data_IF_574144224738
#
_entry.id   IF_574144224738
#
_cell.length_a   1.000
_cell.length_b   1.000
_cell.length_c   1.000
_cell.angle_alpha   90.00
_cell.angle_beta   90.00
_cell.angle_gamma   90.00
#
_symmetry.space_group_name_H-M   'P 1'
#
loop_
_entity.id
_entity.type
_entity.pdbx_description
1 polymer ?
#
# COMPACT_ATOMS: atom_id res chain seq x y z
N UNK A 1 -9.58 8.44 3.27
CA UNK A 1 -9.00 6.59 3.51
C UNK A 1 -7.51 7.29 4.51
N UNK A 2 -7.16 7.61 4.34
CA UNK A 2 -6.08 7.73 5.76
C UNK A 2 -6.62 7.80 6.89
N UNK A 3 -7.51 8.58 7.15
CA UNK A 3 -8.28 8.71 8.55
C UNK A 3 -9.01 7.59 8.77
N UNK A 4 -9.78 6.83 7.91
CA UNK A 4 -10.61 5.70 8.08
C UNK A 4 -9.53 4.02 8.51
N UNK A 5 -8.51 4.43 7.40
CA UNK A 5 -7.27 3.44 7.83
C UNK A 5 -6.40 3.60 9.45
N UNK A 6 -6.40 4.92 9.59
CA UNK A 6 -6.48 5.05 11.15
C UNK A 6 -7.00 4.47 12.24
N UNK A 7 -8.67 4.62 11.95
CA UNK A 7 -9.95 4.42 12.80
C UNK A 7 -9.57 2.77 12.64
N UNK A 8 -9.42 2.06 11.47
CA UNK A 8 -8.99 0.54 11.81
C UNK A 8 -8.05 0.28 12.41
N UNK A 9 -6.82 1.05 12.46
CA UNK A 9 -5.80 0.70 13.49
C UNK A 9 -6.13 0.86 14.92
N UNK A 10 -6.02 1.79 15.11
CA UNK A 10 -6.76 2.34 16.68
C UNK A 10 -8.06 1.18 17.20
N UNK A 11 -8.76 0.46 16.31
CA UNK A 11 -9.54 -0.34 16.60
C UNK A 11 -9.59 -1.30 16.94
N UNK A 12 -7.71 -2.22 15.60
CA UNK A 12 -7.63 -3.70 15.50
C UNK A 12 -6.48 -3.53 16.45
N UNK A 13 -5.33 -2.42 16.80
CA UNK A 13 -4.05 -2.41 17.77
C UNK A 13 -4.19 -1.43 18.77
N UNK A 14 -5.14 -1.63 19.77
CA UNK A 14 -5.39 -0.50 20.36
C UNK A 14 -3.90 -0.30 20.97
N UNK A 15 -3.30 -0.97 21.42
CA UNK A 15 -1.80 -0.98 22.36
C UNK A 15 -0.78 -1.01 21.36
N UNK A 16 -0.48 -0.94 20.45
CA UNK A 16 0.35 -0.55 19.60
C UNK A 16 0.56 0.83 18.90
N UNK A 17 1.28 1.57 19.69
CA UNK A 17 1.67 3.01 19.25
C UNK A 17 2.68 2.87 18.50
N UNK A 18 3.07 3.49 17.21
CA UNK A 18 4.16 3.60 16.42
C UNK A 18 4.66 5.38 16.88
N UNK A 19 6.20 5.42 17.44
CA UNK A 19 7.14 6.54 17.33
C UNK A 19 7.05 7.02 16.26
N UNK A 20 6.89 7.23 15.32
CA UNK A 20 6.70 7.76 13.66
C UNK A 20 5.90 7.25 12.51
N UNK A 21 5.19 8.00 11.82
CA UNK A 21 4.55 7.80 10.57
C UNK A 21 5.29 8.10 9.57
N UNK A 22 5.82 7.24 8.68
CA UNK A 22 6.36 7.55 6.92
C UNK A 22 5.71 7.74 5.92
N UNK A 23 5.84 8.16 4.62
CA UNK A 23 5.01 7.65 3.27
C UNK A 23 5.77 6.55 2.57
N UNK A 24 5.33 5.72 1.96
CA UNK A 24 6.32 5.31 1.01
C UNK A 24 6.09 6.47 0.27
N UNK A 25 7.08 7.06 -0.58
CA UNK A 25 7.00 8.22 -1.60
C UNK A 25 6.24 7.46 -2.81
N UNK A 26 6.12 8.74 -3.53
CA UNK A 26 5.52 9.79 -3.22
C UNK A 26 3.84 9.93 -3.23
N UNK A 27 3.23 8.64 -3.79
CA UNK A 27 2.06 8.61 -3.66
C UNK A 27 0.86 8.91 -2.04
N UNK A 28 1.78 7.73 -1.56
CA UNK A 28 1.03 7.98 0.04
C UNK A 28 1.01 9.17 0.80
N UNK A 29 1.96 9.59 0.53
CA UNK A 29 2.26 11.02 1.79
C UNK A 29 0.53 11.71 1.83
N UNK A 30 0.00 11.82 1.35
CA UNK A 30 -1.31 12.69 2.03
C UNK A 30 -1.99 11.95 2.57
N UNK A 31 -2.12 10.60 2.49
CA UNK A 31 -2.90 9.47 3.48
C UNK A 31 -1.52 8.75 4.37
N UNK A 32 -0.76 9.31 5.15
CA UNK A 32 0.12 9.09 5.83
C UNK A 32 -0.14 10.63 6.63
N UNK A 33 -0.10 11.35 6.37
CA UNK A 33 -0.17 12.78 6.89
C UNK A 33 -1.28 12.67 7.82
N UNK A 34 -2.61 12.54 6.72
CA UNK A 34 -4.32 12.02 7.57
C UNK A 34 -3.97 10.77 8.51
N UNK A 35 -3.68 9.52 8.28
CA UNK A 35 -3.35 8.31 9.13
C UNK A 35 -2.83 9.41 10.45
N UNK A 36 -1.36 9.63 10.24
CA UNK A 36 -0.64 10.51 11.46
C UNK A 36 -1.11 11.11 12.63
N UNK A 37 -2.10 12.33 11.70
CA UNK A 37 -2.56 13.33 12.02
C UNK A 37 -3.85 12.27 13.68
N UNK A 38 -4.40 11.30 12.41
CA UNK A 38 -5.73 10.84 13.55
C UNK A 38 -5.51 10.25 14.66
N UNK A 39 -4.14 9.51 14.55
CA UNK A 39 -3.28 7.99 15.91
C UNK A 39 -2.70 9.17 16.98
N UNK A 40 -2.36 10.87 16.51
CA UNK A 40 -1.59 12.13 17.04
C UNK A 40 -0.22 11.11 17.40
N UNK A 41 0.24 10.91 16.24
CA UNK A 41 1.71 10.22 16.04
C UNK A 41 2.79 10.81 14.71
N UNK A 42 3.81 11.24 15.58
CA UNK A 42 4.65 12.31 14.25
C UNK A 42 4.81 11.55 13.10
N UNK A 43 4.66 12.72 11.98
CA UNK A 43 4.58 12.50 10.63
C UNK A 43 5.77 12.99 10.27
N UNK A 44 7.10 12.21 9.72
CA UNK A 44 7.98 12.30 8.63
C UNK A 44 8.27 12.30 7.32
N UNK A 45 8.39 12.33 6.23
CA UNK A 45 9.13 11.79 4.48
C UNK A 45 10.29 11.33 5.13
N UNK A 46 10.48 9.99 6.02
CA UNK A 46 12.03 10.07 6.21
C UNK A 46 12.47 8.85 5.51
N UNK A 47 11.62 8.72 4.53
CA UNK A 47 12.29 8.33 3.09
C UNK A 47 11.92 8.88 2.05
N UNK A 48 12.69 9.72 1.08
CA UNK A 48 13.09 10.74 0.03
C UNK A 48 12.85 9.89 -1.46
N UNK A 49 12.39 10.20 -2.50
CA UNK A 49 12.69 9.85 -3.43
C UNK A 49 13.79 10.36 -4.12
N UNK A 50 14.85 9.50 -4.73
CA UNK A 50 16.26 10.31 -5.70
C UNK A 50 14.92 11.38 -7.14
N UNK A 51 14.99 12.31 -6.54
CA UNK A 51 14.35 12.36 -8.48
C UNK A 51 15.37 12.07 -9.40
N UNK A 52 16.65 12.55 -9.70
CA UNK A 52 17.72 12.04 -10.48
C UNK A 52 17.93 10.30 -10.85
N UNK A 53 17.20 9.60 -10.45
CA UNK A 53 16.56 8.17 -10.30
C UNK A 53 15.13 8.28 -11.43
N UNK A 54 15.39 7.70 -12.65
CA UNK A 54 14.46 7.66 -13.76
C UNK A 54 13.57 6.47 -12.92
N UNK A 55 12.42 6.20 -13.33
CA UNK A 55 11.61 5.17 -13.86
C UNK A 55 11.81 3.99 -14.03
N UNK A 56 12.08 2.88 -13.52
CA UNK A 56 12.94 1.58 -13.85
C UNK A 56 12.09 0.51 -14.17
N UNK A 57 10.75 0.68 -14.28
CA UNK A 57 9.90 0.07 -15.27
C UNK A 57 10.31 -0.58 -16.51
N UNK A 58 11.57 -0.09 -17.15
CA UNK A 58 11.72 -0.11 -18.50
C UNK A 58 13.48 -1.14 -18.66
N UNK A 59 13.63 -1.53 -17.49
CA UNK A 59 14.89 -2.55 -17.82
C UNK A 59 14.68 -3.52 -17.46
N UNK A 60 15.16 -4.95 -18.97
CA UNK A 60 15.13 -6.37 -18.35
C UNK A 60 16.17 -6.58 -17.72
N UNK A 61 15.25 -7.35 -16.15
CA UNK A 61 16.32 -8.06 -15.56
C UNK A 61 15.47 -7.92 -14.21
N UNK A 62 15.48 -8.90 -13.29
CA UNK A 62 14.98 -9.14 -11.63
C UNK A 62 16.30 -8.46 -10.70
N UNK A 63 17.64 -8.62 -11.28
CA UNK A 63 18.41 -8.57 -10.15
C UNK A 63 19.14 -6.67 -10.23
N UNK A 64 18.63 -6.42 -12.22
CA UNK A 64 19.12 -4.82 -11.54
C UNK A 64 17.64 -3.86 -10.92
N UNK A 65 16.47 -4.46 -11.15
CA UNK A 65 15.58 -3.89 -10.71
C UNK A 65 15.82 -3.71 -8.76
N UNK A 66 16.37 -5.07 -8.37
CA UNK A 66 16.29 -4.56 -7.22
C UNK A 66 17.88 -3.66 -6.52
N UNK A 67 18.44 -3.71 -7.38
CA UNK A 67 19.80 -2.24 -7.21
C UNK A 67 18.74 -1.72 -7.15
N UNK A 68 18.41 -1.26 -8.33
CA UNK A 68 17.60 0.22 -9.11
C UNK A 68 16.54 0.76 -7.48
N UNK A 69 15.82 0.18 -6.60
CA UNK A 69 14.85 0.15 -5.48
C UNK A 69 15.65 1.24 -4.92
N UNK A 70 17.16 0.71 -4.23
CA UNK A 70 17.99 1.20 -3.12
C UNK A 70 18.57 2.53 -3.69
N UNK A 71 18.61 2.69 -4.50
CA UNK A 71 19.00 4.25 -5.36
C UNK A 71 17.97 5.32 -5.52
N UNK A 72 16.61 4.58 -5.63
CA UNK A 72 15.75 5.59 -5.99
C UNK A 72 15.52 6.26 -4.44
N UNK A 73 15.62 5.71 -3.18
CA UNK A 73 15.01 6.01 -1.66
C UNK A 73 16.27 6.33 -1.08
N UNK A 74 16.24 7.50 -0.49
CA UNK A 74 17.17 7.79 0.40
C UNK A 74 16.62 7.74 1.73
N UNK A 75 16.96 6.95 2.53
CA UNK A 75 16.00 7.00 4.10
C UNK A 75 16.81 7.84 4.75
N UNK A 76 16.06 8.31 5.88
CA UNK A 76 17.07 9.17 6.97
C UNK A 76 16.94 8.71 8.22
N UNK A 77 18.18 8.44 8.59
CA UNK A 77 18.70 7.68 10.12
C UNK A 77 18.20 8.25 10.93
N UNK A 78 18.03 9.93 11.36
CA UNK A 78 17.52 10.16 12.43
C UNK A 78 15.68 9.82 12.50
N UNK A 79 15.09 9.54 11.16
CA UNK A 79 13.74 9.51 11.63
C UNK A 79 13.55 8.06 12.01
N UNK A 80 14.25 6.90 11.34
CA UNK A 80 14.06 5.55 11.71
C UNK A 80 14.84 4.80 12.53
N UNK A 81 16.33 5.35 13.12
CA UNK A 81 17.12 4.60 13.65
C UNK A 81 16.31 4.69 15.14
N UNK A 82 16.05 2.84 15.62
CA UNK A 82 15.58 2.88 17.59
C UNK A 82 14.38 3.46 17.30
N UNK A 83 13.42 3.38 16.20
CA UNK A 83 12.00 3.77 16.65
C UNK A 83 11.14 2.76 15.85
N UNK A 84 9.84 2.16 16.46
CA UNK A 84 8.95 1.68 16.02
C UNK A 84 8.48 2.59 14.74
N UNK A 85 8.48 2.16 13.52
CA UNK A 85 8.02 3.39 12.77
C UNK A 85 7.02 2.38 11.47
N UNK A 86 6.01 2.86 11.73
CA UNK A 86 4.67 2.66 10.68
C UNK A 86 4.87 3.55 9.53
N UNK A 87 4.74 2.50 8.50
CA UNK A 87 4.53 2.75 7.09
C UNK A 87 3.44 2.92 6.34
N UNK A 88 2.94 3.72 5.80
CA UNK A 88 1.69 3.63 4.89
C UNK A 88 2.20 4.13 3.01
N UNK A 89 1.41 3.29 2.74
CA UNK A 89 1.53 2.99 1.28
C UNK A 89 0.04 3.09 0.39
N UNK A 90 -0.06 3.52 -0.25
CA UNK A 90 -0.65 3.74 -0.89
C UNK A 90 -1.90 2.41 -1.63
N UNK A 91 -0.64 1.29 -1.80
CA UNK A 91 -1.21 -0.40 -2.06
C UNK A 91 0.14 -1.43 -2.56
N UNK A 92 -0.37 -2.16 -2.17
CA UNK A 92 0.25 -3.57 -2.02
C UNK A 92 0.11 -4.34 -3.44
N UNK A 93 0.71 -4.74 -4.06
CA UNK A 93 0.48 -5.45 -5.52
C UNK A 93 1.19 -6.39 -5.58
N UNK A 94 2.59 -6.54 -6.18
CA UNK A 94 3.34 -7.53 -6.16
C UNK A 94 4.23 -7.62 -4.92
N UNK A 95 4.11 -6.98 -4.38
CA UNK A 95 4.91 -6.62 -2.86
C UNK A 95 6.43 -6.75 -2.56
N UNK A 96 7.46 -6.74 -4.42
CA UNK A 96 8.18 -6.67 -4.18
C UNK A 96 8.71 -5.34 -3.67
N UNK A 97 8.39 -4.03 -3.95
CA UNK A 97 8.85 -2.60 -3.62
C UNK A 97 8.25 -2.48 -2.12
N UNK A 98 7.49 -3.05 -1.34
CA UNK A 98 7.25 -2.90 0.02
C UNK A 98 8.32 -3.40 0.89
N UNK A 99 8.48 -4.94 -0.13
CA UNK A 99 9.33 -5.85 1.18
C UNK A 99 10.64 -5.21 0.85
N UNK A 100 11.21 -4.12 0.11
CA UNK A 100 12.58 -3.44 -0.12
C UNK A 100 12.13 -2.09 0.40
N UNK A 101 11.69 -1.36 0.70
CA UNK A 101 10.91 -0.48 2.02
C UNK A 101 11.41 -0.63 3.28
N UNK A 102 10.63 -2.20 3.33
CA UNK A 102 10.44 -2.38 4.89
C UNK A 102 12.00 -3.00 5.25
N UNK A 103 12.72 -4.03 3.79
CA UNK A 103 14.29 -4.29 4.56
C UNK A 103 15.16 -2.78 4.70
N UNK A 104 15.02 -2.08 3.86
CA UNK A 104 15.93 -0.59 3.93
C UNK A 104 15.81 0.40 5.37
N UNK A 105 14.16 0.26 5.74
CA UNK A 105 14.03 0.88 7.14
C UNK A 105 14.51 -0.53 8.23
N UNK A 106 14.68 -1.43 8.00
CA UNK A 106 15.01 -2.46 9.03
C UNK A 106 16.64 -1.98 9.14
N UNK A 107 17.59 -2.52 8.06
CA UNK A 107 18.43 -1.88 7.53
C UNK A 107 19.15 -0.36 8.36
N UNK A 108 18.38 0.53 8.24
CA UNK A 108 18.84 1.72 9.45
C UNK A 108 18.65 1.72 10.76
N UNK A 109 17.85 0.30 11.19
CA UNK A 109 17.90 0.36 12.70
C UNK A 109 16.56 0.83 13.44
N UNK A 110 15.65 0.34 12.98
CA UNK A 110 14.01 0.22 13.04
C UNK A 110 13.56 -0.55 14.34
N UNK A 111 13.19 -0.66 15.47
CA UNK A 111 12.80 -1.62 16.56
C UNK A 111 12.31 -2.42 15.97
N UNK A 112 10.87 -1.76 15.55
CA UNK A 112 9.21 -2.11 14.96
C UNK A 112 9.07 -1.70 13.29
N UNK A 113 8.25 -2.58 12.77
CA UNK A 113 8.08 -2.09 11.31
C UNK A 113 6.80 -2.35 11.09
N UNK A 114 6.13 -1.90 11.10
CA UNK A 114 4.20 -1.44 10.98
C UNK A 114 3.99 -1.33 9.57
N UNK A 115 3.39 -2.13 8.81
CA UNK A 115 2.87 -1.62 7.42
C UNK A 115 1.31 -1.62 7.00
N UNK A 116 0.77 -0.24 6.54
CA UNK A 116 -0.33 0.02 6.35
C UNK A 116 -0.72 0.10 4.95
N UNK A 117 -1.85 -0.71 4.26
CA UNK A 117 -1.41 -0.08 2.86
C UNK A 117 -2.98 0.24 2.84
N UNK A 118 -3.18 1.92 2.14
CA UNK A 118 -4.22 2.37 1.87
C UNK A 118 -5.38 2.22 0.64
N UNK A 119 -5.13 1.27 -0.26
CA UNK A 119 -5.95 0.16 -0.95
C UNK A 119 -6.35 -0.87 0.02
N UNK A 120 -7.28 -2.12 -0.12
CA UNK A 120 -7.70 -2.83 -0.13
C UNK A 120 -6.82 -4.01 -0.79
N UNK A 121 -6.66 -5.48 -0.53
CA UNK A 121 -5.89 -6.56 -1.26
C UNK A 121 -6.20 -6.57 -2.32
N UNK A 122 -5.14 -5.98 -2.99
CA UNK A 122 -5.07 -6.04 -4.63
C UNK A 122 -5.20 -7.91 -5.43
N UNK A 123 -6.44 -8.22 -5.27
CA UNK A 123 -6.97 -9.64 -5.89
C UNK A 123 -7.19 -10.42 -7.22
N UNK A 124 -7.88 -9.41 -7.76
CA UNK A 124 -7.67 -9.68 -9.54
C UNK A 124 -6.97 -8.62 -10.37
N UNK A 125 -6.36 -8.48 -11.88
CA UNK A 125 -6.32 -7.99 -12.92
C UNK A 125 -7.00 -6.79 -13.49
N UNK A 126 -6.64 -6.26 -13.58
CA UNK A 126 -7.88 -5.05 -14.15
C UNK A 126 -8.03 -5.03 -15.69
N UNK A 127 -9.06 -5.06 -16.19
CA UNK A 127 -9.61 -5.63 -17.70
C UNK A 127 -9.56 -4.32 -18.28
N UNK A 128 -9.62 -2.91 -17.54
CA UNK A 128 -10.37 -1.80 -17.95
C UNK A 128 -9.38 -0.65 -18.01
N UNK A 129 -7.98 -0.99 -18.43
CA UNK A 129 -7.15 -0.13 -19.18
C UNK A 129 -5.99 0.46 -17.74
N UNK A 130 -6.00 -0.08 -16.34
CA UNK A 130 -4.93 0.00 -15.87
C UNK A 130 -4.05 -1.40 -15.87
N UNK A 131 -2.49 -1.12 -15.85
CA UNK A 131 -1.69 -1.69 -16.28
C UNK A 131 -1.35 -2.49 -14.80
N UNK A 132 -2.02 -3.67 -14.51
CA UNK A 132 -2.44 -4.32 -13.86
C UNK A 132 -1.72 -6.30 -13.81
N UNK A 133 -0.52 -6.42 -13.43
CA UNK A 133 0.05 -7.51 -13.49
C UNK A 133 -1.10 -8.76 -13.64
N UNK A 134 -0.95 -9.77 -13.88
CA UNK A 134 -1.63 -11.48 -14.17
C UNK A 134 -2.11 -11.43 -12.67
N UNK A 135 -3.19 -12.42 -12.43
CA UNK A 135 -3.19 -13.05 -11.08
C UNK A 135 -2.30 -13.66 -10.33
N UNK A 136 -1.22 -14.65 -11.07
CA UNK A 136 -0.13 -14.91 -10.44
C UNK A 136 0.86 -14.09 -9.98
N UNK A 137 0.76 -12.63 -10.40
CA UNK A 137 1.82 -11.68 -10.31
C UNK A 137 1.35 -11.09 -8.73
N UNK A 138 -0.24 -11.22 -8.47
CA UNK A 138 -0.81 -10.31 -7.80
C UNK A 138 -0.29 -11.14 -6.04
N UNK A 139 0.30 -10.38 -5.30
CA UNK A 139 0.95 -11.01 -3.87
C UNK A 139 -0.93 -11.68 -3.02
N UNK A 140 -1.80 -10.55 -3.03
CA UNK A 140 -3.15 -10.63 -2.70
C UNK A 140 -3.66 -12.04 -3.30
N UNK A 141 -3.79 -12.19 -4.78
CA UNK A 141 -4.62 -13.10 -5.40
C UNK A 141 -4.34 -14.34 -5.28
N UNK A 142 -2.95 -14.70 -4.79
CA UNK A 142 -2.67 -16.06 -4.11
C UNK A 142 -2.35 -16.51 -2.59
N UNK A 143 -2.01 -15.56 -1.75
CA UNK A 143 -1.55 -15.17 -0.27
C UNK A 143 -2.70 -14.70 0.49
N UNK A 144 -2.64 -15.39 1.98
CA UNK A 144 -3.52 -14.94 2.83
C UNK A 144 -2.69 -13.59 3.63
N UNK A 145 -3.30 -12.60 4.34
CA UNK A 145 -2.43 -11.34 4.92
C UNK A 145 -1.38 -12.07 5.81
N UNK A 146 -1.74 -12.76 6.37
CA UNK A 146 -0.74 -13.37 7.54
C UNK A 146 0.33 -14.01 6.70
N UNK A 147 0.26 -14.27 5.36
CA UNK A 147 1.20 -14.95 4.76
C UNK A 147 2.31 -13.65 4.04
N UNK A 148 1.51 -12.52 3.44
CA UNK A 148 1.62 -11.10 2.79
C UNK A 148 2.87 -10.17 4.27
N UNK A 149 2.14 -10.61 5.35
CA UNK A 149 2.96 -10.11 6.44
C UNK A 149 4.08 -10.76 6.86
N UNK A 150 4.22 -12.21 6.59
CA UNK A 150 5.62 -12.56 7.06
C UNK A 150 6.64 -12.59 5.44
N UNK A 151 5.82 -12.24 4.25
CA UNK A 151 7.10 -12.32 3.10
C UNK A 151 6.93 -10.95 3.01
N UNK A 152 6.38 -9.83 3.46
CA UNK A 152 7.20 -8.27 3.60
C UNK A 152 8.43 -8.57 5.01
N UNK A 153 8.33 -8.89 5.58
CA UNK A 153 9.13 -9.37 7.31
C UNK A 153 8.94 -8.21 8.03
N UNK A 154 7.27 -7.52 8.19
CA UNK A 154 6.61 -6.68 8.85
C UNK A 154 6.17 -6.74 10.76
N UNK A 155 5.76 -6.50 11.33
CA UNK A 155 6.11 -6.86 12.76
C UNK A 155 3.71 -6.74 12.81
N UNK A 156 3.40 -5.99 12.02
CA UNK A 156 2.56 -6.14 11.58
C UNK A 156 1.65 -5.17 10.42
N UNK A 157 0.53 -5.93 9.71
CA UNK A 157 0.25 -5.46 8.41
C UNK A 157 -0.87 -5.65 8.38
N UNK A 158 -1.69 -3.91 8.19
CA UNK A 158 -3.27 -3.68 7.99
C UNK A 158 -3.37 -3.13 6.62
N UNK A 159 -4.53 -3.93 6.27
CA UNK A 159 -4.98 -3.21 4.97
C UNK A 159 -6.46 -2.27 5.18
N UNK A 160 -6.67 -1.45 4.00
CA UNK A 160 -7.91 -0.64 3.90
C UNK A 160 -9.28 -1.68 3.83
N UNK A 161 -10.14 -1.58 4.28
CA UNK A 161 -11.43 -2.54 4.17
C UNK A 161 -12.09 -1.95 3.02
N UNK A 162 -12.90 -2.96 1.94
CA UNK A 162 -13.42 -2.15 0.99
C UNK A 162 -14.64 -1.17 1.22
N UNK A 163 -15.40 -1.47 2.36
CA UNK A 163 -16.17 -0.45 2.99
C UNK A 163 -15.66 1.02 3.30
N UNK A 164 -14.71 1.28 3.72
CA UNK A 164 -14.23 1.97 4.49
C UNK A 164 -12.87 2.67 3.04
N UNK A 165 -13.00 2.25 2.19
CA UNK A 165 -12.85 2.70 0.66
C UNK A 165 -13.78 3.39 0.08
N UNK A 166 -14.69 2.53 -0.30
CA UNK A 166 -15.96 3.09 -0.46
C UNK A 166 -16.39 4.39 0.06
N UNK A 167 -16.51 4.17 1.39
CA UNK A 167 -17.37 5.23 2.15
C UNK A 167 -16.24 7.16 1.91
N UNK A 168 -14.89 6.51 1.81
CA UNK A 168 -14.05 7.87 1.73
C UNK A 168 -13.71 8.39 0.27
N UNK A 169 -14.57 7.55 -0.65
CA UNK A 169 -14.33 8.22 -2.50
C UNK A 169 -15.73 8.65 -2.39
N UNK A 170 -16.63 8.08 -1.56
CA UNK A 170 -18.21 8.50 -2.38
C UNK A 170 -18.57 10.14 -0.97
N UNK A 171 -18.01 10.37 0.07
CA UNK A 171 -18.15 11.32 1.06
C UNK A 171 -17.77 12.62 0.66
N UNK A 172 -17.08 12.78 -0.28
CA UNK A 172 -16.48 13.98 -0.23
C UNK A 172 -16.79 14.74 -1.73
N UNK A 173 -17.02 15.41 -1.79
CA UNK A 173 -17.42 16.83 -2.48
C UNK A 173 -18.90 17.08 -3.02
N UNK A 174 -19.51 18.00 -3.91
CA UNK A 174 -20.37 17.87 -4.66
C UNK A 174 -20.58 17.27 -6.22
N UNK A 175 -19.60 16.30 -6.01
CA UNK A 175 -19.62 14.82 -7.11
C UNK A 175 -19.84 14.11 -6.40
N UNK A 176 -21.45 13.06 -6.90
CA UNK A 176 -21.52 12.36 -6.36
C UNK A 176 -21.15 10.44 -7.15
N UNK A 177 -20.07 10.02 -6.61
CA UNK A 177 -19.69 8.58 -7.43
C UNK A 177 -20.43 7.70 -6.72
N UNK A 178 -21.58 7.16 -7.38
CA UNK A 178 -22.51 6.81 -6.52
C UNK A 178 -22.12 4.93 -6.16
N UNK A 179 -21.35 4.60 -7.71
CA UNK A 179 -20.61 3.12 -7.42
C UNK A 179 -18.97 3.34 -8.21
N UNK A 180 -17.96 3.19 -6.89
CA UNK A 180 -16.85 3.30 -7.81
C UNK A 180 -16.13 1.90 -8.17
N UNK A 181 -15.42 2.26 -9.31
CA UNK A 181 -14.91 0.34 -9.65
C UNK A 181 -14.22 0.11 -8.38
N UNK A 182 -14.34 -1.24 -8.41
CA UNK A 182 -13.93 -2.36 -7.21
C UNK A 182 -13.63 -3.64 -7.70
N UNK A 183 -13.73 -3.89 -9.00
CA UNK A 183 -12.88 -5.03 -9.73
C UNK A 183 -12.01 -5.72 -9.14
N UNK A 184 -10.77 -5.26 -9.76
CA UNK A 184 -9.54 -5.55 -8.94
C UNK A 184 -9.70 -6.03 -7.54
N UNK A 185 -10.34 -5.41 -6.98
CA UNK A 185 -10.18 -5.63 -5.00
C UNK A 185 -11.41 -7.09 -4.85
N UNK A 186 -12.65 -7.09 -5.56
CA UNK A 186 -13.91 -7.88 -5.36
C UNK A 186 -14.38 -9.00 -6.06
N UNK A 187 -13.40 -8.69 -7.77
CA UNK A 187 -13.67 -9.85 -8.52
C UNK A 187 -14.78 -9.64 -9.39
N UNK A 188 -15.37 -8.71 -9.33
CA UNK A 188 -16.56 -8.30 -10.32
C UNK A 188 -16.67 -7.10 -11.23
N UNK A 189 -16.77 -8.13 -11.97
CA UNK A 189 -16.36 -7.38 -13.58
C UNK A 189 -17.77 -6.73 -14.32
N UNK A 190 -17.77 -5.59 -15.26
CA UNK A 190 -19.08 -5.11 -15.19
C UNK A 190 -18.63 -4.92 -16.78
N UNK A 191 -19.18 -5.45 -17.87
CA UNK A 191 -18.46 -5.13 -19.23
C UNK A 191 -20.22 -4.89 -19.82
N UNK A 192 -20.80 -4.07 -20.58
CA UNK A 192 -21.89 -3.25 -21.08
C UNK A 192 -23.17 -3.79 -20.34
N UNK A 193 -22.51 -3.43 -18.56
CA UNK A 193 -23.76 -3.88 -17.77
C UNK A 193 -24.03 -5.39 -17.47
N UNK A 194 -22.86 -6.15 -17.83
CA UNK A 194 -23.00 -7.65 -17.92
C UNK A 194 -21.93 -8.16 -17.20
N UNK A 195 -22.21 -8.66 -16.05
CA UNK A 195 -20.93 -9.54 -15.42
C UNK A 195 -20.44 -10.22 -16.07
N UNK A 196 -18.78 -10.44 -16.29
CA UNK A 196 -17.72 -10.71 -16.95
C UNK A 196 -17.80 -12.35 -16.72
N UNK A 197 -18.65 -12.86 -15.82
CA UNK A 197 -18.65 -14.50 -15.85
C UNK A 197 -19.89 -15.01 -16.49
N UNK A 198 -20.42 -14.23 -16.94
CA UNK A 198 -21.99 -14.36 -17.90
C UNK A 198 -21.20 -14.43 -19.48
N UNK A 199 -20.15 -14.12 -19.79
CA UNK A 199 -19.40 -13.80 -21.24
C UNK A 199 -18.45 -15.01 -21.58
N UNK A 200 -18.19 -15.46 -20.61
CA UNK A 200 -17.10 -16.80 -20.90
C UNK A 200 -18.10 -17.90 -21.17
N UNK A 201 -19.23 -18.14 -20.81
CA UNK A 201 -20.14 -19.07 -21.39
C UNK A 201 -20.56 -19.55 -22.73
N UNK A 202 -20.24 -18.61 -23.30
CA UNK A 202 -21.02 -18.47 -24.88
C UNK A 202 -20.13 -19.10 -26.01
#
# INVERSE_FOLDING_TARGET
MGQNLAYAWMKKYPYIVPDIVIPAPSTANTAALSFAHEIDVRYSEGLYKNPFVGRTFIMPGQDERKKSIKHKLVPQDTEIRDKKVLIVDDSIVRGNTSREIVRMVRDFGAKEVYFVSACPPVKHPCYYGVDMPTSDELIAGNKKVEDIKKYLEVDVLLYQEIDDLVEAVTRIGDHHIDSPCMACLDGHYVVNGRKVHEMVNV
#
